data_IF_432627573294
#
_entry.id   IF_432627573294
#
_cell.length_a   1.000
_cell.length_b   1.000
_cell.length_c   1.000
_cell.angle_alpha   90.00
_cell.angle_beta   90.00
_cell.angle_gamma   90.00
#
_symmetry.space_group_name_H-M   'P 1'
#
loop_
_entity.id
_entity.type
_entity.pdbx_description
1 polymer ?
#
# COMPACT_ATOMS: atom_id res chain seq x y z
N UNK A 1 -19.32 -44.33 1.45
CA UNK A 1 -18.35 -43.43 2.14
C UNK A 1 -17.12 -43.48 1.32
N UNK A 2 -17.06 -44.13 0.15
CA UNK A 2 -15.32 -43.40 -0.15
C UNK A 2 -15.48 -42.25 -1.25
N UNK A 3 -16.62 -41.69 -1.55
CA UNK A 3 -16.96 -40.34 -2.05
C UNK A 3 -16.61 -39.06 -1.27
N UNK A 4 -16.68 -38.78 0.02
CA UNK A 4 -17.14 -38.16 1.19
C UNK A 4 -15.48 -37.56 1.40
N UNK A 5 -14.53 -38.50 1.24
CA UNK A 5 -12.95 -38.01 1.62
C UNK A 5 -12.67 -36.92 0.19
N UNK A 6 -13.07 -37.87 -0.48
CA UNK A 6 -12.43 -36.87 -2.02
C UNK A 6 -13.06 -35.58 -1.96
N UNK A 7 -14.05 -35.24 -1.46
CA UNK A 7 -14.66 -33.82 -1.14
C UNK A 7 -13.84 -33.05 -0.20
N UNK A 8 -13.48 -33.66 0.73
CA UNK A 8 -12.71 -32.56 1.87
C UNK A 8 -11.84 -32.19 1.38
N UNK A 9 -11.41 -32.61 0.26
CA UNK A 9 -9.68 -32.93 -0.37
C UNK A 9 -9.88 -31.65 -1.55
N UNK A 10 -10.90 -31.27 -1.71
CA UNK A 10 -11.73 -30.14 -2.92
C UNK A 10 -11.59 -29.03 -1.79
N UNK A 11 -12.28 -29.07 -0.71
CA UNK A 11 -12.39 -27.66 -0.07
C UNK A 11 -10.94 -26.83 0.55
N UNK A 12 -10.24 -28.31 0.74
CA UNK A 12 -8.62 -27.50 1.30
C UNK A 12 -7.81 -27.22 0.34
N UNK A 13 -8.35 -27.04 -1.01
CA UNK A 13 -7.62 -26.26 -2.60
C UNK A 13 -8.26 -25.00 -2.74
N UNK A 14 -9.47 -24.83 -2.13
CA UNK A 14 -9.82 -23.54 -2.30
C UNK A 14 -9.69 -22.96 -0.92
N UNK A 15 -9.13 -23.24 0.15
CA UNK A 15 -8.53 -22.33 1.33
C UNK A 15 -6.86 -22.02 1.23
N UNK A 16 -6.00 -21.95 0.04
CA UNK A 16 -5.09 -21.59 -0.43
C UNK A 16 -5.54 -19.84 0.06
N UNK A 17 -5.11 -19.44 0.71
CA UNK A 17 -4.68 -18.08 0.89
C UNK A 17 -5.87 -16.97 0.47
N UNK A 18 -6.55 -16.22 0.26
CA UNK A 18 -6.61 -14.62 0.28
C UNK A 18 -5.35 -13.61 0.36
N UNK A 19 -4.45 -14.10 0.05
CA UNK A 19 -3.69 -13.07 -0.28
C UNK A 19 -3.51 -11.51 -0.97
N UNK A 20 -3.71 -11.03 -0.30
CA UNK A 20 -3.54 -9.10 -0.77
C UNK A 20 -3.39 -9.61 -2.20
N UNK A 21 -4.17 -8.87 -3.33
CA UNK A 21 -3.67 -8.16 -4.93
C UNK A 21 -2.40 -7.90 -3.87
N UNK A 22 -2.17 -6.72 -3.65
CA UNK A 22 -0.64 -5.98 -3.21
C UNK A 22 0.18 -6.73 -2.26
N UNK A 23 -0.13 -7.60 -2.09
CA UNK A 23 0.94 -8.40 -1.17
C UNK A 23 2.17 -8.97 -1.71
N UNK A 24 3.10 -8.57 -0.75
CA UNK A 24 4.69 -8.41 -2.03
C UNK A 24 5.53 -7.37 -2.38
N UNK A 25 6.28 -7.96 -3.51
CA UNK A 25 7.29 -7.09 -3.55
C UNK A 25 7.06 -6.36 -5.38
N UNK A 26 7.58 -4.95 -5.62
CA UNK A 26 7.44 -4.69 -6.74
C UNK A 26 8.60 -4.24 -7.47
N UNK A 27 8.55 -4.28 -8.99
CA UNK A 27 9.85 -3.30 -9.54
C UNK A 27 8.59 -2.16 -9.59
N UNK A 28 9.12 -0.41 -9.84
CA UNK A 28 8.31 0.24 -10.17
C UNK A 28 8.58 0.49 -11.85
N UNK A 29 7.58 0.40 -12.83
CA UNK A 29 7.53 0.82 -14.17
C UNK A 29 7.75 1.79 -14.28
N UNK A 30 6.54 3.37 -13.98
CA UNK A 30 6.89 4.14 -13.64
C UNK A 30 5.77 5.02 -12.58
N UNK A 31 6.15 6.37 -12.03
CA UNK A 31 5.51 7.10 -11.26
C UNK A 31 5.07 8.12 -11.62
N UNK A 32 4.13 8.97 -12.44
CA UNK A 32 3.92 10.07 -12.42
C UNK A 32 4.51 10.03 -14.37
N UNK A 33 4.00 9.03 -15.49
CA UNK A 33 4.88 8.51 -16.65
C UNK A 33 6.22 8.99 -16.40
N UNK A 34 6.89 8.81 -15.57
CA UNK A 34 8.68 8.94 -15.33
C UNK A 34 8.97 7.37 -14.45
N UNK A 35 9.89 6.76 -15.67
CA UNK A 35 10.50 5.56 -15.07
C UNK A 35 11.87 6.37 -13.69
N UNK A 36 11.85 5.64 -12.63
CA UNK A 36 12.31 5.74 -11.45
C UNK A 36 14.05 5.41 -11.73
N UNK A 37 15.19 6.15 -11.72
CA UNK A 37 16.72 5.84 -11.71
C UNK A 37 16.72 4.73 -11.03
N UNK A 38 16.99 3.62 -10.89
CA UNK A 38 17.75 2.69 -9.93
C UNK A 38 19.14 3.05 -9.29
N UNK A 39 19.02 3.26 -7.81
CA UNK A 39 20.24 3.18 -6.98
C UNK A 39 21.28 1.96 -6.73
N UNK A 40 22.52 2.06 -6.22
CA UNK A 40 23.24 0.82 -5.90
C UNK A 40 23.00 -0.24 -5.40
N UNK A 41 22.20 0.37 -4.47
CA UNK A 41 21.42 -1.23 -3.95
C UNK A 41 20.15 -2.02 -4.43
N UNK A 42 20.50 -2.58 -4.65
CA UNK A 42 19.02 -3.08 -5.32
C UNK A 42 17.97 -3.51 -4.66
N UNK A 43 17.98 -3.70 -3.67
CA UNK A 43 16.19 -4.06 -2.28
C UNK A 43 16.20 -2.96 -2.20
N UNK A 44 17.09 -1.91 -2.42
CA UNK A 44 16.01 -0.40 -1.68
C UNK A 44 15.57 0.36 -3.57
N UNK A 45 15.46 -0.56 -4.23
CA UNK A 45 14.99 -0.22 -5.75
C UNK A 45 13.72 -0.82 -5.77
N UNK A 46 13.37 -1.61 -4.52
CA UNK A 46 11.56 -1.84 -4.58
C UNK A 46 10.70 -1.32 -4.21
N UNK A 47 9.46 -1.08 -4.89
CA UNK A 47 8.36 -0.70 -4.25
C UNK A 47 8.09 -1.89 -3.35
N UNK A 48 7.01 -1.98 -2.15
CA UNK A 48 6.90 -2.35 -1.19
C UNK A 48 4.98 -2.08 -0.51
N UNK A 49 4.12 -3.52 -0.38
CA UNK A 49 3.77 -3.76 0.33
C UNK A 49 3.70 -4.32 1.86
N UNK A 50 3.47 -3.47 2.86
CA UNK A 50 3.52 -4.20 4.18
C UNK A 50 2.19 -3.97 4.83
N UNK A 51 2.38 -4.35 6.04
CA UNK A 51 1.12 -4.67 7.02
C UNK A 51 1.80 -4.10 8.18
N UNK A 52 1.18 -3.09 8.96
CA UNK A 52 1.72 -3.05 10.09
C UNK A 52 0.93 -2.84 11.48
N UNK A 53 0.90 -3.72 11.99
CA UNK A 53 -0.85 -4.19 13.08
C UNK A 53 -0.38 -3.66 14.65
N UNK A 54 0.92 -2.68 14.42
CA UNK A 54 1.62 -2.14 15.65
C UNK A 54 2.52 -0.64 15.52
N UNK A 55 1.54 0.00 14.81
CA UNK A 55 1.72 1.61 14.16
C UNK A 55 1.02 2.37 15.53
N UNK A 56 2.31 2.82 15.94
CA UNK A 56 2.62 4.55 16.48
C UNK A 56 1.86 5.56 15.98
N UNK A 57 2.09 5.93 14.85
CA UNK A 57 1.91 6.67 14.11
C UNK A 57 -0.08 7.45 14.20
N UNK A 58 -0.74 6.94 14.03
CA UNK A 58 -2.09 6.94 14.16
C UNK A 58 -2.67 6.28 14.98
N UNK A 59 -3.68 7.12 15.32
CA UNK A 59 -5.22 7.39 16.34
C UNK A 59 -6.14 8.08 16.29
N UNK A 60 -7.53 7.13 16.25
CA UNK A 60 -8.76 7.97 16.46
C UNK A 60 -8.75 8.99 17.47
N UNK A 61 -9.58 9.59 17.19
CA UNK A 61 -9.90 10.75 17.58
C UNK A 61 -10.45 10.44 19.61
N UNK A 62 -10.70 9.67 19.99
CA UNK A 62 -10.83 8.80 21.16
C UNK A 62 -9.73 8.06 21.55
N UNK A 63 -8.57 7.90 20.68
CA UNK A 63 -7.09 7.56 21.09
C UNK A 63 -6.54 6.23 21.17
N UNK A 64 -7.53 5.58 20.39
CA UNK A 64 -7.62 4.01 19.92
C UNK A 64 -6.24 3.87 18.77
N UNK A 65 -5.54 2.99 19.01
CA UNK A 65 -4.30 2.94 17.57
C UNK A 65 -4.75 2.12 16.48
N UNK A 66 -4.30 2.77 15.30
CA UNK A 66 -4.29 2.42 13.79
C UNK A 66 -3.74 1.81 13.10
N UNK A 67 -4.23 0.41 13.27
CA UNK A 67 -3.61 -0.70 12.05
C UNK A 67 -3.48 -0.12 10.91
N UNK A 68 -2.12 -0.54 10.08
CA UNK A 68 -2.22 0.11 9.13
C UNK A 68 -1.85 -0.88 7.79
N UNK A 69 -2.02 -0.36 6.68
CA UNK A 69 -1.73 -1.48 5.26
C UNK A 69 -0.79 0.09 4.46
N UNK A 70 0.59 -0.79 4.16
CA UNK A 70 0.94 0.48 3.32
C UNK A 70 1.94 0.23 2.38
N UNK A 71 1.43 0.93 0.88
CA UNK A 71 1.73 0.79 -0.06
C UNK A 71 3.04 1.67 -0.57
N UNK A 72 4.48 1.61 -0.43
CA UNK A 72 5.23 1.97 -0.35
C UNK A 72 6.02 2.33 -1.78
N UNK A 73 5.78 3.23 -3.18
CA UNK A 73 6.39 3.60 -4.76
C UNK A 73 7.74 3.99 -3.96
N UNK A 74 8.86 3.13 -5.02
CA UNK A 74 9.62 3.89 -5.15
C UNK A 74 10.08 4.97 -6.29
N UNK A 75 10.07 5.86 -5.91
CA UNK A 75 10.10 6.90 -6.87
C UNK A 75 11.91 7.36 -7.72
N UNK A 76 12.85 7.03 -7.30
CA UNK A 76 13.91 6.57 -7.76
C UNK A 76 15.11 7.19 -6.74
N UNK A 77 16.30 6.87 -7.18
CA UNK A 77 17.52 7.47 -6.84
C UNK A 77 18.24 8.70 -7.15
N UNK A 78 18.29 9.51 -6.03
CA UNK A 78 18.90 10.79 -6.35
C UNK A 78 20.51 10.78 -6.34
N UNK A 79 21.18 10.68 -7.36
CA UNK A 79 22.55 10.92 -6.95
C UNK A 79 23.46 11.86 -6.29
N UNK A 80 23.35 13.01 -6.41
CA UNK A 80 23.84 13.98 -6.00
C UNK A 80 23.50 14.23 -4.71
N UNK A 81 22.60 13.59 -4.24
CA UNK A 81 22.13 13.55 -2.48
C UNK A 81 22.37 11.97 -1.65
N UNK A 82 22.86 11.09 -3.01
CA UNK A 82 23.08 9.58 -2.52
C UNK A 82 21.86 9.22 -1.31
N UNK A 83 20.18 9.29 -2.35
CA UNK A 83 19.01 9.43 -1.75
C UNK A 83 18.13 8.28 -2.75
N UNK A 84 17.75 7.98 -1.98
CA UNK A 84 16.31 7.17 -2.26
C UNK A 84 15.46 7.80 -2.06
N UNK A 85 14.34 8.13 -2.78
CA UNK A 85 12.92 8.78 -3.01
C UNK A 85 11.91 7.45 -2.69
N UNK A 86 10.65 7.71 -1.93
CA UNK A 86 9.77 6.79 -1.81
C UNK A 86 8.38 7.49 -1.77
N UNK A 87 7.47 6.89 -2.25
CA UNK A 87 5.99 7.50 -1.87
C UNK A 87 4.89 6.55 -1.14
N UNK A 88 4.85 6.87 0.41
CA UNK A 88 4.48 5.86 1.58
C UNK A 88 2.66 6.45 1.11
N UNK A 89 2.07 5.28 0.61
CA UNK A 89 0.71 5.56 0.54
C UNK A 89 -0.05 4.81 2.10
N UNK A 90 -0.62 5.00 2.85
CA UNK A 90 -0.96 4.71 3.76
C UNK A 90 -2.28 4.38 4.15
N UNK A 91 -2.97 3.08 4.24
CA UNK A 91 -4.38 2.47 4.44
C UNK A 91 -4.53 2.29 5.87
N UNK A 92 -5.82 2.19 6.37
CA UNK A 92 -6.21 1.96 7.55
C UNK A 92 -6.83 0.22 7.60
N UNK A 93 -6.12 -0.41 8.17
CA UNK A 93 -6.81 -2.07 8.29
C UNK A 93 -8.43 -1.89 8.60
N UNK A 94 -8.49 -0.86 9.63
CA UNK A 94 -10.24 -1.04 10.51
C UNK A 94 -10.75 0.12 10.19
N UNK A 95 -10.78 1.28 9.41
CA UNK A 95 -11.20 2.63 8.59
C UNK A 95 -11.21 2.88 7.50
N UNK A 96 -12.06 3.33 7.02
CA UNK A 96 -12.53 3.11 5.34
C UNK A 96 -13.14 2.68 4.35
N UNK A 97 -13.67 2.46 3.50
CA UNK A 97 -13.93 1.57 2.18
C UNK A 97 -12.91 0.76 1.41
N UNK A 98 -12.36 -0.59 1.60
CA UNK A 98 -12.02 -1.24 1.04
C UNK A 98 -12.95 -2.49 0.28
N UNK A 99 -12.32 -1.94 -1.39
CA UNK A 99 -12.96 -3.85 -2.11
C UNK A 99 -12.06 -4.27 -2.64
N UNK A 100 -11.35 -5.17 -2.68
CA UNK A 100 -10.95 -6.12 -3.14
C UNK A 100 -11.21 -7.22 -3.94
N UNK A 101 -10.28 -7.64 -5.31
CA UNK A 101 -11.24 -8.69 -5.95
C UNK A 101 -9.61 -8.98 -7.03
N UNK A 102 -9.59 -10.31 -7.69
CA UNK A 102 -8.55 -10.97 -8.56
C UNK A 102 -7.64 -9.99 -9.36
N UNK A 103 -8.79 -8.56 -10.03
CA UNK A 103 -8.33 -7.87 -11.14
C UNK A 103 -8.28 -6.49 -9.66
N UNK A 104 -8.99 -6.15 -9.17
CA UNK A 104 -8.81 -4.65 -8.75
C UNK A 104 -8.65 -4.39 -7.14
N UNK A 105 -7.85 -3.65 -6.73
CA UNK A 105 -8.31 -2.83 -5.11
C UNK A 105 -8.54 -1.66 -5.16
N UNK A 106 -9.47 -1.33 -4.85
CA UNK A 106 -9.76 0.06 -4.13
C UNK A 106 -9.91 0.05 -2.62
N UNK A 107 -9.64 1.36 -2.48
CA UNK A 107 -9.67 1.80 -1.05
C UNK A 107 -9.68 3.39 -0.58
N UNK A 108 -10.76 3.67 -0.16
CA UNK A 108 -11.18 4.70 -0.05
C UNK A 108 -11.11 5.44 1.92
N UNK A 109 -10.88 6.37 2.00
CA UNK A 109 -10.81 6.90 3.45
C UNK A 109 -11.18 8.54 3.59
N UNK A 110 -12.03 9.22 4.10
CA UNK A 110 -12.36 10.20 4.27
C UNK A 110 -12.53 10.47 6.36
N UNK A 111 -11.35 10.64 6.71
CA UNK A 111 -11.47 10.95 8.05
C UNK A 111 -10.75 11.76 9.01
N UNK A 112 -10.88 12.16 10.21
CA UNK A 112 -10.52 12.76 11.18
C UNK A 112 -9.43 12.83 11.92
N UNK A 113 -8.27 12.19 12.22
CA UNK A 113 -7.61 11.14 12.67
C UNK A 113 -6.24 12.26 13.85
N UNK A 114 -5.75 11.69 14.90
CA UNK A 114 -4.62 12.35 15.75
C UNK A 114 -3.70 11.48 15.00
N UNK A 115 -2.86 12.14 14.52
CA UNK A 115 -1.43 11.99 14.13
C UNK A 115 -0.23 12.26 14.61
N UNK A 116 0.81 11.48 15.21
CA UNK A 116 2.17 11.67 16.11
C UNK A 116 2.68 12.68 15.46
N UNK A 117 2.88 13.90 16.44
CA UNK A 117 3.84 14.48 15.86
C UNK A 117 4.97 14.80 16.81
N UNK A 118 5.89 14.52 16.55
CA UNK A 118 7.13 14.13 17.41
C UNK A 118 6.48 13.28 18.93
N UNK A 119 6.94 14.10 20.28
CA UNK A 119 5.82 13.71 21.46
C UNK A 119 4.78 13.45 21.15
N UNK A 120 3.64 14.31 20.57
CA UNK A 120 2.36 14.91 20.87
C UNK A 120 1.71 14.18 19.83
N UNK A 121 0.15 14.03 19.89
CA UNK A 121 -0.85 13.60 18.64
C UNK A 121 -1.36 14.85 18.55
N UNK A 122 -1.86 15.40 17.27
CA UNK A 122 -2.33 16.52 16.59
C UNK A 122 -3.22 15.42 15.49
N UNK A 123 -4.37 16.71 15.59
CA UNK A 123 -5.63 16.14 14.42
C UNK A 123 -4.94 16.46 13.23
N UNK A 124 -5.28 15.57 12.53
CA UNK A 124 -4.91 15.45 10.76
C UNK A 124 -6.54 15.28 10.30
N UNK A 125 -6.88 15.51 9.19
CA UNK A 125 -7.77 15.19 8.14
C UNK A 125 -6.90 14.43 6.94
N UNK A 126 -7.46 13.22 6.58
CA UNK A 126 -7.01 11.92 6.13
C UNK A 126 -7.98 11.55 5.10
N UNK A 127 -7.78 12.20 3.57
CA UNK A 127 -8.38 11.64 2.84
C UNK A 127 -7.87 10.96 1.76
N UNK A 128 -7.88 9.51 1.47
CA UNK A 128 -7.11 8.93 0.74
C UNK A 128 -8.36 7.86 -0.41
N UNK A 129 -7.70 8.12 -1.60
CA UNK A 129 -8.45 7.46 -2.76
C UNK A 129 -7.61 6.63 -3.65
N UNK A 130 -7.69 5.18 -3.68
CA UNK A 130 -6.55 4.83 -4.22
C UNK A 130 -7.55 3.30 -5.09
N UNK A 131 -7.07 3.43 -6.43
CA UNK A 131 -7.59 2.62 -7.35
C UNK A 131 -6.69 1.70 -8.19
N UNK A 132 -6.74 0.74 -8.33
CA UNK A 132 -5.91 -0.32 -8.53
C UNK A 132 -6.32 -1.39 -9.61
N UNK A 133 -5.63 -1.53 -11.12
CA UNK A 133 -6.57 -2.21 -11.85
C UNK A 133 -5.24 -3.51 -11.86
N UNK A 134 -5.54 -4.91 -12.48
CA UNK A 134 -4.13 -6.14 -12.52
C UNK A 134 -4.60 -6.26 -13.89
N UNK A 135 -2.77 -5.68 -14.75
CA UNK A 135 -3.17 -6.37 -15.88
C UNK A 135 -1.57 -7.68 -15.75
N UNK A 136 -2.34 -9.21 -16.06
CA UNK A 136 -1.28 -9.88 -15.50
C UNK A 136 -0.40 -9.76 -14.08
N UNK A 137 0.99 -9.39 -14.55
CA UNK A 137 1.81 -9.35 -13.62
C UNK A 137 1.85 -7.68 -13.19
N UNK A 138 1.15 -6.76 -14.11
CA UNK A 138 1.39 -5.53 -13.58
C UNK A 138 0.20 -5.22 -12.58
N UNK A 139 0.46 -4.25 -11.92
CA UNK A 139 -0.23 -3.26 -11.42
C UNK A 139 -0.35 -1.53 -11.85
N UNK A 140 -1.64 -1.09 -12.26
CA UNK A 140 -1.73 -0.05 -12.76
C UNK A 140 -2.50 0.68 -11.89
N UNK A 141 -2.02 1.87 -11.16
CA UNK A 141 -3.03 2.49 -10.40
C UNK A 141 -3.30 3.91 -10.26
N UNK A 142 -3.52 4.49 -9.11
CA UNK A 142 -3.81 6.01 -8.95
C UNK A 142 -4.27 6.46 -7.83
N UNK A 143 -3.60 7.24 -6.95
CA UNK A 143 -3.93 7.95 -5.72
C UNK A 143 -3.74 9.04 -5.64
N UNK A 144 -4.53 9.44 -4.81
CA UNK A 144 -5.13 10.74 -3.98
C UNK A 144 -5.01 11.13 -2.75
N UNK A 145 -4.60 11.99 -2.24
CA UNK A 145 -4.35 12.40 -1.18
C UNK A 145 -4.93 13.83 -0.67
N UNK A 146 -5.52 13.97 0.34
CA UNK A 146 -5.81 15.84 0.46
C UNK A 146 -5.80 15.57 2.08
N UNK A 147 -5.20 16.35 2.69
CA UNK A 147 -5.13 16.95 3.77
C UNK A 147 -5.01 18.43 4.19
N UNK A 148 -6.16 18.99 4.42
CA UNK A 148 -6.00 20.51 4.92
C UNK A 148 -5.27 21.00 5.79
N UNK A 149 -5.27 19.71 6.64
CA UNK A 149 -4.17 20.29 7.97
C UNK A 149 -3.12 20.93 8.18
N UNK A 150 -2.77 20.01 6.61
CA UNK A 150 -1.40 19.67 6.67
C UNK A 150 -0.74 20.34 5.05
N UNK A 151 -1.95 21.43 4.40
CA UNK A 151 -2.21 22.18 3.32
C UNK A 151 -1.30 21.04 2.08
N UNK A 152 -2.01 19.70 1.98
CA UNK A 152 -0.96 18.60 0.70
C UNK A 152 -2.65 18.35 0.42
N UNK A 153 -2.10 18.11 -0.86
CA UNK A 153 -3.28 17.76 -2.30
C UNK A 153 -2.09 17.49 -3.32
N UNK A 154 -2.06 15.87 -3.71
CA UNK A 154 -1.25 15.23 -3.69
C UNK A 154 -1.99 13.84 -4.98
N UNK A 155 -1.65 13.61 -6.34
CA UNK A 155 -1.70 13.20 -6.63
C UNK A 155 -0.75 12.19 -7.79
N UNK A 156 -0.81 11.21 -7.72
CA UNK A 156 0.14 10.47 -8.24
C UNK A 156 -0.50 9.43 -9.19
N UNK A 157 -0.17 9.19 -10.58
CA UNK A 157 -0.28 7.61 -11.78
C UNK A 157 0.69 6.60 -11.00
N UNK A 158 0.85 5.23 -11.55
CA UNK A 158 1.82 4.54 -10.91
C UNK A 158 1.60 3.16 -12.15
N UNK A 159 2.96 2.55 -12.36
CA UNK A 159 2.31 1.42 -12.62
C UNK A 159 3.70 0.42 -11.90
N UNK A 160 3.34 -0.68 -11.34
CA UNK A 160 4.18 -1.81 -10.88
C UNK A 160 4.19 -2.84 -11.68
N UNK A 161 5.08 -3.56 -11.47
CA UNK A 161 5.76 -5.24 -11.99
C UNK A 161 5.59 -5.95 -10.74
N UNK A 162 5.17 -7.46 -10.49
CA UNK A 162 5.03 -8.04 -9.73
C UNK A 162 7.18 -8.57 -9.56
N UNK A 163 7.46 -8.70 -8.30
CA UNK A 163 8.64 -9.51 -8.48
C UNK A 163 8.95 -10.02 -7.41
N UNK A 164 10.48 -11.04 -7.27
CA UNK A 164 10.57 -11.38 -6.13
C UNK A 164 11.20 -10.73 -4.97
N UNK A 165 10.94 -10.61 -4.28
CA UNK A 165 11.72 -9.78 -2.50
C UNK A 165 12.94 -10.04 -2.59
N UNK A 166 13.92 -9.19 -2.55
CA UNK A 166 15.53 -8.95 -2.58
C UNK A 166 15.58 -8.58 -0.89
N UNK A 167 16.71 -9.65 -0.43
CA UNK A 167 17.40 -9.21 0.91
C UNK A 167 18.53 -8.69 0.44
#
# INVERSE_FOLDING_TARGET
MKHILKFLLLISFLASANASLLEGCYKTVSVDFKRPIPGPIMWRNQSLYEENDNSFTYKTLEGKYMNLEMLTLFTGYVEQRQSYGYLPIVMFKNVGQKIENSFSYYYEVNEELLMKDGARYRPVDHFVNLNILRFGKKLVGSYLFISKERGINEFHDFILEKETCRN
#
